data_IF_662667199087
#
_entry.id   IF_662667199087
#
_cell.length_a   1.000
_cell.length_b   1.000
_cell.length_c   1.000
_cell.angle_alpha   90.00
_cell.angle_beta   90.00
_cell.angle_gamma   90.00
#
_symmetry.space_group_name_H-M   'P 1'
#
loop_
_entity.id
_entity.type
_entity.pdbx_description
1 polymer ?
#
# COMPACT_ATOMS: atom_id res chain seq x y z
N UNK A 1 27.13 19.34 -6.68
CA UNK A 1 26.07 18.21 -7.45
C UNK A 1 26.15 17.41 -6.98
N UNK A 2 24.84 16.67 -5.65
CA UNK A 2 24.76 15.39 -5.59
C UNK A 2 23.58 14.23 -5.74
N UNK A 3 25.15 13.28 -6.80
CA UNK A 3 24.45 12.41 -7.28
C UNK A 3 24.39 10.91 -6.28
N UNK A 4 23.48 10.56 -6.34
CA UNK A 4 23.19 8.92 -5.74
C UNK A 4 23.78 8.61 -4.43
N UNK A 5 22.51 7.33 -4.46
CA UNK A 5 22.77 6.80 -2.94
C UNK A 5 21.82 7.20 -2.01
N UNK A 6 20.59 6.96 -1.49
CA UNK A 6 19.96 6.15 -1.40
C UNK A 6 18.47 5.54 -1.42
N UNK A 7 17.60 5.85 -2.95
CA UNK A 7 16.28 5.48 -2.98
C UNK A 7 15.73 4.61 -2.01
N UNK A 8 15.70 4.74 -0.64
CA UNK A 8 14.91 3.45 0.24
C UNK A 8 13.23 3.69 -0.73
N UNK A 9 12.79 2.87 -1.41
CA UNK A 9 11.36 2.68 -1.63
C UNK A 9 9.98 3.07 -0.28
N UNK A 10 10.32 4.03 0.36
CA UNK A 10 8.92 4.36 1.72
C UNK A 10 7.61 3.86 0.57
N UNK A 11 7.45 3.68 -0.33
CA UNK A 11 5.99 4.14 -1.35
C UNK A 11 5.30 2.45 -0.81
N UNK A 12 4.35 2.34 -0.45
CA UNK A 12 3.61 1.18 -0.08
C UNK A 12 2.41 1.86 -1.31
N UNK A 13 2.07 0.45 -2.45
CA UNK A 13 1.13 0.68 -3.44
C UNK A 13 0.14 -0.53 -2.83
N UNK A 14 -0.93 -0.28 -2.67
CA UNK A 14 -2.68 -1.20 -2.73
C UNK A 14 -3.07 -1.49 -4.39
N UNK A 15 -2.84 -2.89 -4.48
CA UNK A 15 -4.24 -2.87 -5.71
C UNK A 15 -5.52 -2.75 -5.13
N UNK A 16 -6.20 -1.88 -6.13
CA UNK A 16 -7.64 -1.49 -5.86
C UNK A 16 -8.53 -3.12 -6.18
N UNK A 17 -8.03 -4.01 -6.89
CA UNK A 17 -8.76 -5.19 -7.30
C UNK A 17 -8.75 -6.35 -6.67
N UNK A 18 -7.25 -6.75 -6.02
CA UNK A 18 -7.22 -7.54 -5.45
C UNK A 18 -6.56 -7.52 -3.51
N UNK A 19 -6.30 -6.41 -3.29
CA UNK A 19 -6.41 -5.81 -2.51
C UNK A 19 -4.46 -6.13 -2.37
N UNK A 20 -3.54 -6.46 -2.38
CA UNK A 20 -2.34 -7.08 -2.68
C UNK A 20 -1.42 -5.92 -2.24
N UNK A 21 -0.43 -5.58 -1.46
CA UNK A 21 0.16 -4.46 -1.29
C UNK A 21 1.68 -5.11 -1.51
N UNK A 22 2.72 -3.60 -2.24
CA UNK A 22 4.04 -3.99 -2.83
C UNK A 22 4.40 -2.48 -2.23
N UNK A 23 5.85 -2.62 -2.15
CA UNK A 23 6.20 -1.46 -1.42
C UNK A 23 8.00 -1.46 -2.83
N UNK A 24 7.22 -0.15 -3.83
CA UNK A 24 8.09 0.13 -4.79
C UNK A 24 7.94 1.60 -4.85
N UNK A 25 8.80 2.56 -5.90
CA UNK A 25 9.07 3.71 -6.21
C UNK A 25 7.60 4.43 -6.85
N UNK A 26 7.39 3.37 -7.96
CA UNK A 26 6.41 3.68 -8.89
C UNK A 26 4.88 2.22 -8.90
N UNK A 27 4.17 2.30 -9.06
CA UNK A 27 3.46 1.47 -8.87
C UNK A 27 3.11 0.47 -10.96
N UNK A 28 3.69 -0.79 -10.64
CA UNK A 28 3.53 -1.14 -11.93
C UNK A 28 2.42 -1.47 -12.42
N UNK A 29 1.80 -1.45 -13.96
CA UNK A 29 0.56 -1.26 -14.51
C UNK A 29 -0.03 -2.54 -14.58
N UNK A 30 1.21 -3.64 -14.65
CA UNK A 30 0.33 -4.95 -13.98
C UNK A 30 0.62 -5.83 -12.94
N UNK A 31 -0.67 -6.14 -11.70
CA UNK A 31 -0.31 -6.34 -11.19
C UNK A 31 -0.05 -7.80 -10.19
N UNK A 32 0.82 -8.08 -9.78
CA UNK A 32 1.97 -9.33 -10.23
C UNK A 32 0.87 -10.44 -8.83
N UNK A 33 0.19 -10.05 -8.45
CA UNK A 33 -0.92 -11.17 -7.51
C UNK A 33 -2.09 -11.44 -8.83
N UNK A 34 -2.68 -10.65 -9.51
CA UNK A 34 -4.03 -11.02 -10.20
C UNK A 34 -3.50 -10.65 -11.76
N UNK A 35 -2.16 -10.17 -11.95
CA UNK A 35 -2.03 -10.67 -13.41
C UNK A 35 -2.43 -9.83 -14.48
N UNK A 36 -3.22 -8.56 -14.10
CA UNK A 36 -3.95 -7.44 -14.79
C UNK A 36 -4.03 -6.49 -14.53
N UNK A 37 -3.69 -5.64 -15.71
CA UNK A 37 -3.67 -4.12 -15.32
C UNK A 37 -4.75 -3.40 -14.88
N UNK A 38 -4.29 -3.14 -13.33
CA UNK A 38 -5.23 -2.81 -12.36
C UNK A 38 -5.12 -0.80 -11.61
N UNK A 39 -5.30 -0.55 -11.22
CA UNK A 39 -5.18 0.65 -10.27
C UNK A 39 -4.17 0.25 -8.69
N UNK A 40 -3.42 0.80 -8.68
CA UNK A 40 -2.37 1.19 -7.28
C UNK A 40 -2.66 1.99 -6.63
N UNK A 41 -3.86 1.92 -5.32
CA UNK A 41 -4.12 3.28 -4.69
C UNK A 41 -2.12 3.55 -3.71
N UNK A 42 -1.59 4.72 -3.44
CA UNK A 42 -0.84 4.81 -2.66
C UNK A 42 -1.36 4.39 -1.32
N UNK A 43 -0.84 3.86 -0.22
CA UNK A 43 -1.17 3.57 0.55
C UNK A 43 -0.16 4.24 1.77
N UNK A 44 1.13 4.57 1.45
CA UNK A 44 2.20 5.17 2.17
C UNK A 44 1.69 5.67 3.61
N UNK A 45 2.54 4.95 4.52
CA UNK A 45 2.16 4.90 5.85
C UNK A 45 2.66 6.36 6.03
N UNK A 46 2.51 7.65 5.30
CA UNK A 46 2.64 9.00 6.32
C UNK A 46 2.97 9.53 7.46
N UNK A 47 2.70 8.87 8.45
CA UNK A 47 1.81 9.13 10.08
C UNK A 47 2.46 7.70 10.39
N UNK A 48 3.34 7.99 11.79
CA UNK A 48 4.01 6.92 12.46
C UNK A 48 2.86 5.97 12.82
N UNK A 49 1.64 6.57 13.13
CA UNK A 49 0.43 5.85 14.05
C UNK A 49 -0.82 5.10 12.88
N UNK A 50 -0.15 4.96 11.51
CA UNK A 50 -1.29 4.66 10.29
C UNK A 50 -0.87 2.82 10.88
N UNK A 51 -0.93 2.32 11.96
CA UNK A 51 -0.83 0.75 12.29
C UNK A 51 -2.59 0.61 12.48
N UNK A 52 -3.40 -0.30 11.76
CA UNK A 52 -4.03 -0.64 11.57
C UNK A 52 -4.42 -1.06 13.50
N UNK A 53 -5.30 -0.09 14.33
CA UNK A 53 -5.71 0.08 15.31
C UNK A 53 -6.44 -1.11 16.08
N UNK A 54 -6.66 -2.03 15.18
CA UNK A 54 -7.72 -2.88 15.19
C UNK A 54 -9.23 -2.34 14.60
N UNK A 55 -10.33 -3.59 14.43
CA UNK A 55 -11.35 -3.20 14.21
C UNK A 55 -11.93 -3.10 15.31
N UNK A 56 -12.94 -1.54 15.27
CA UNK A 56 -13.76 -0.82 16.62
C UNK A 56 -14.64 -1.57 17.14
N UNK A 57 -14.09 -1.63 18.10
CA UNK A 57 -15.31 -2.44 18.81
C UNK A 57 -16.65 -2.12 18.81
N UNK A 58 -17.53 -0.65 18.10
CA UNK A 58 -18.97 -0.91 17.80
C UNK A 58 -19.04 -1.53 16.64
N UNK A 59 -18.40 -1.92 15.86
CA UNK A 59 -18.49 -2.57 14.41
C UNK A 59 -18.47 -4.06 14.77
N UNK A 60 -18.60 -4.36 15.91
CA UNK A 60 -18.78 -5.74 16.08
C UNK A 60 -20.26 -6.19 15.88
N UNK A 61 -20.83 -7.35 15.03
CA UNK A 61 -22.16 -7.42 14.54
C UNK A 61 -22.88 -7.61 15.67
N UNK A 62 -23.70 -6.78 16.41
CA UNK A 62 -24.22 -7.42 17.24
C UNK A 62 -25.25 -8.55 17.25
N UNK A 63 -24.93 -9.52 17.69
CA UNK A 63 -25.60 -10.81 17.50
C UNK A 63 -27.47 -10.78 17.66
#
# INVERSE_FOLDING_TARGET
MPENETTIPENTWKCSNCGNTIVELQPPQICPACLQKCEFLNVTCYQPDCGFTGMDNRLKPSK
#
